data_IF_738265830790
#
_entry.id   IF_738265830790
#
_cell.length_a   1.000
_cell.length_b   1.000
_cell.length_c   1.000
_cell.angle_alpha   90.00
_cell.angle_beta   90.00
_cell.angle_gamma   90.00
#
_symmetry.space_group_name_H-M   'P 1'
#
loop_
_entity.id
_entity.type
_entity.pdbx_description
1 polymer ?
#
# COMPACT_ATOMS: atom_id res chain seq x y z
N UNK A 1 -25.82 -4.64 -22.67
CA UNK A 1 -25.46 -6.00 -21.96
C UNK A 1 -24.42 -5.56 -21.09
N UNK A 2 -23.80 -4.35 -20.36
CA UNK A 2 -22.96 -4.59 -19.67
C UNK A 2 -22.16 -4.68 -18.61
N UNK A 3 -21.12 -6.02 -18.75
CA UNK A 3 -20.36 -7.20 -18.03
C UNK A 3 -19.81 -5.99 -16.88
N UNK A 4 -20.44 -5.65 -15.97
CA UNK A 4 -20.13 -5.24 -14.55
C UNK A 4 -18.85 -6.41 -14.02
N UNK A 5 -17.68 -6.40 -14.58
CA UNK A 5 -16.78 -7.47 -14.05
C UNK A 5 -16.50 -6.01 -13.18
N UNK A 6 -16.46 -6.92 -11.44
CA UNK A 6 -16.47 -6.19 -10.28
C UNK A 6 -14.88 -5.96 -9.97
N UNK A 7 -14.11 -5.71 -10.31
CA UNK A 7 -12.53 -5.17 -10.40
C UNK A 7 -12.93 -4.26 -9.43
N UNK A 8 -12.82 -4.64 -8.09
CA UNK A 8 -12.60 -3.14 -7.16
C UNK A 8 -11.21 -2.19 -7.56
N UNK A 9 -11.34 -1.38 -7.98
CA UNK A 9 -10.31 -0.11 -7.94
C UNK A 9 -9.48 0.08 -7.24
N UNK A 10 -8.03 -0.60 -7.30
CA UNK A 10 -7.39 -0.01 -6.39
C UNK A 10 -7.12 1.12 -5.71
N UNK A 11 -8.55 2.33 -6.09
CA UNK A 11 -8.57 3.54 -5.87
C UNK A 11 -9.54 3.69 -4.10
N UNK A 12 -9.97 2.22 -4.22
CA UNK A 12 -11.01 2.49 -2.96
C UNK A 12 -9.85 1.29 -1.47
N UNK A 13 -8.58 1.21 -2.12
CA UNK A 13 -8.21 0.59 -1.15
C UNK A 13 -7.45 1.75 0.01
N UNK A 14 -7.42 1.73 0.97
CA UNK A 14 -6.19 2.48 1.94
C UNK A 14 -4.45 2.93 0.92
N UNK A 15 -4.92 3.94 1.07
CA UNK A 15 -3.61 4.15 0.55
C UNK A 15 -2.30 5.29 1.83
N UNK A 16 -1.17 4.65 2.15
CA UNK A 16 -0.39 5.39 3.11
C UNK A 16 0.57 5.74 2.40
N UNK A 17 1.65 6.99 2.73
CA UNK A 17 3.11 7.68 2.41
C UNK A 17 3.93 6.86 3.12
N UNK A 18 4.60 6.62 2.56
CA UNK A 18 6.06 5.90 3.00
C UNK A 18 7.15 6.77 3.68
N UNK A 19 6.86 6.83 4.97
CA UNK A 19 8.23 7.42 5.61
C UNK A 19 9.10 7.46 5.16
N UNK A 20 9.81 6.18 4.79
CA UNK A 20 11.30 6.78 3.65
C UNK A 20 11.41 7.27 2.79
N UNK A 21 10.71 7.40 1.86
CA UNK A 21 10.96 7.76 0.19
C UNK A 21 9.82 8.48 -0.23
N UNK A 22 8.79 8.68 0.81
CA UNK A 22 7.59 9.82 0.50
C UNK A 22 6.61 9.22 -0.50
N UNK A 23 6.75 8.14 -1.18
CA UNK A 23 5.62 7.70 -2.02
C UNK A 23 4.48 6.95 -1.39
N UNK A 24 3.29 7.60 -2.00
CA UNK A 24 1.61 7.08 -2.00
C UNK A 24 2.04 5.52 -2.00
N UNK A 25 1.71 4.62 -1.29
CA UNK A 25 1.07 3.25 -1.30
C UNK A 25 0.41 2.29 -1.11
N UNK A 26 -0.74 1.58 -2.01
CA UNK A 26 -1.83 1.16 -2.07
C UNK A 26 -1.53 0.11 -1.07
N UNK A 27 -2.69 -0.27 -0.01
CA UNK A 27 -2.66 -1.37 0.94
C UNK A 27 -2.68 -2.52 0.48
N UNK A 28 -1.78 -3.66 0.64
CA UNK A 28 -1.70 -4.81 -0.34
C UNK A 28 -2.43 -6.19 0.71
N UNK A 29 -2.51 -7.22 0.02
CA UNK A 29 -3.21 -8.48 1.22
C UNK A 29 -1.85 -8.96 1.96
N UNK A 30 -0.66 -8.86 1.92
CA UNK A 30 0.39 -9.54 2.85
C UNK A 30 0.52 -8.90 3.78
N UNK A 31 -0.28 -7.05 4.02
CA UNK A 31 -0.28 -6.48 5.03
C UNK A 31 -1.79 -6.55 5.98
N UNK A 32 -2.37 -7.11 5.73
CA UNK A 32 -3.64 -7.55 6.45
C UNK A 32 -3.68 -7.34 8.04
N UNK A 33 -2.68 -8.27 8.31
CA UNK A 33 -2.32 -8.29 9.91
C UNK A 33 -1.78 -7.38 10.86
N UNK A 34 -0.84 -6.73 9.69
CA UNK A 34 0.18 -5.07 10.28
C UNK A 34 -0.14 -3.76 9.86
N UNK A 35 -1.27 -3.60 8.83
CA UNK A 35 -1.20 -2.45 8.20
C UNK A 35 -0.94 -1.10 9.08
N UNK A 36 -1.72 -1.60 10.43
CA UNK A 36 -1.22 -0.24 11.06
C UNK A 36 -0.44 -0.09 11.30
N UNK A 37 0.77 -0.62 11.66
CA UNK A 37 1.83 -0.78 12.09
C UNK A 37 3.04 -0.19 10.48
N UNK A 38 2.56 -0.75 9.48
CA UNK A 38 3.55 -0.75 8.15
C UNK A 38 3.14 0.87 7.42
N UNK A 39 4.51 1.61 8.06
CA UNK A 39 4.52 2.88 7.55
C UNK A 39 5.65 2.81 6.12
N UNK A 40 6.21 1.67 5.28
CA UNK A 40 7.14 1.85 4.43
C UNK A 40 6.54 1.31 3.19
N UNK A 41 6.67 1.95 2.07
CA UNK A 41 6.24 0.94 0.76
C UNK A 41 6.66 -0.54 0.35
N UNK A 42 7.87 -0.84 1.17
CA UNK A 42 8.60 -2.01 0.96
C UNK A 42 9.84 -2.60 2.30
N UNK A 43 9.74 -3.54 2.08
CA UNK A 43 11.10 -4.11 2.95
C UNK A 43 12.54 -3.59 3.21
N UNK A 44 12.65 -2.84 1.86
CA UNK A 44 13.93 -2.18 1.00
C UNK A 44 14.20 -0.60 2.35
N UNK A 45 12.56 -0.10 1.97
CA UNK A 45 12.28 1.55 2.77
C UNK A 45 12.51 0.87 4.40
N UNK A 46 12.08 0.00 4.67
CA UNK A 46 11.81 -0.34 6.14
C UNK A 46 13.44 -0.86 6.68
N UNK A 47 14.13 -1.28 5.71
CA UNK A 47 15.42 -1.67 6.55
C UNK A 47 16.46 -0.46 6.03
N UNK A 48 16.10 -0.03 4.85
CA UNK A 48 16.82 1.19 4.28
C UNK A 48 16.57 2.60 5.38
N UNK A 49 17.30 2.94 6.49
CA UNK A 49 16.99 4.03 6.78
C UNK A 49 17.78 4.90 5.70
N UNK A 50 16.69 5.88 5.19
CA UNK A 50 17.10 6.84 4.14
C UNK A 50 18.18 6.56 2.98
N UNK A 51 17.48 7.25 1.87
CA UNK A 51 18.36 7.60 0.59
C UNK A 51 17.21 9.19 0.55
#
# INVERSE_FOLDING_TARGET
MKRDGRTVAKRDLPEKTCAACGRPFAWRKKWARDWDAVRYCSDRCRKAGVS
#
